data_IF_232732621178
#
_entry.id   IF_232732621178
#
_cell.length_a   1.000
_cell.length_b   1.000
_cell.length_c   1.000
_cell.angle_alpha   90.00
_cell.angle_beta   90.00
_cell.angle_gamma   90.00
#
_symmetry.space_group_name_H-M   'P 1'
#
loop_
_entity.id
_entity.type
_entity.pdbx_description
1 polymer ?
#
# COMPACT_ATOMS: atom_id res chain seq x y z
N UNK A 1 18.70 -0.06 -9.35
CA UNK A 1 17.50 -0.26 -9.05
C UNK A 1 16.50 -0.77 -10.05
N UNK A 2 16.32 -2.05 -10.04
CA UNK A 2 15.33 -2.97 -11.01
C UNK A 2 13.85 -1.47 -11.16
N UNK A 3 13.42 -1.76 -12.57
CA UNK A 3 12.49 -0.98 -13.07
C UNK A 3 11.42 -1.68 -13.68
N UNK A 4 10.31 -1.43 -14.23
CA UNK A 4 9.49 -1.88 -14.77
C UNK A 4 9.39 -3.64 -14.34
N UNK A 5 9.00 -4.16 -13.03
CA UNK A 5 9.47 -5.28 -12.78
C UNK A 5 7.75 -5.45 -12.57
N UNK A 6 7.66 -6.93 -13.60
CA UNK A 6 6.25 -7.59 -13.87
C UNK A 6 5.90 -8.26 -12.15
N UNK A 7 4.55 -8.19 -11.89
CA UNK A 7 4.06 -8.86 -10.79
C UNK A 7 4.76 -10.12 -10.06
N UNK A 8 5.05 -10.99 -11.23
CA UNK A 8 5.60 -12.32 -11.20
C UNK A 8 6.69 -12.34 -10.81
N UNK A 9 7.77 -11.07 -11.18
CA UNK A 9 8.77 -11.02 -10.61
C UNK A 9 9.17 -10.00 -9.26
N UNK A 10 8.16 -10.28 -8.59
CA UNK A 10 8.12 -9.89 -6.91
C UNK A 10 8.43 -11.08 -6.24
N UNK A 11 8.18 -12.41 -6.63
CA UNK A 11 8.40 -13.09 -5.57
C UNK A 11 7.29 -13.01 -4.96
N UNK A 12 7.90 -13.41 -3.24
CA UNK A 12 6.54 -13.62 -2.41
C UNK A 12 6.46 -12.29 -1.58
N UNK A 13 7.34 -11.31 -2.00
CA UNK A 13 6.91 -10.23 -1.33
C UNK A 13 6.13 -9.33 -1.41
N UNK A 14 5.11 -9.46 -1.93
CA UNK A 14 3.63 -8.96 -1.62
C UNK A 14 3.15 -9.86 -0.38
N UNK A 15 3.45 -10.93 -0.27
CA UNK A 15 2.79 -11.91 1.06
C UNK A 15 3.71 -11.62 1.70
N UNK A 16 4.58 -11.47 1.81
CA UNK A 16 5.60 -10.85 3.53
C UNK A 16 4.49 -10.21 4.41
N UNK A 17 5.04 -10.28 5.72
CA UNK A 17 3.88 -8.98 6.76
C UNK A 17 4.66 -7.67 6.79
N UNK A 18 4.91 -7.05 5.89
CA UNK A 18 5.38 -5.83 5.74
C UNK A 18 4.06 -4.90 5.75
N UNK A 19 4.32 -3.60 6.53
CA UNK A 19 3.53 -2.31 6.41
C UNK A 19 3.84 -1.53 5.56
N UNK A 20 2.56 -1.33 4.48
CA UNK A 20 2.64 -0.43 3.59
C UNK A 20 2.61 0.80 4.42
N UNK A 21 2.65 2.12 3.18
CA UNK A 21 2.06 3.39 3.08
C UNK A 21 0.92 3.59 2.26
N UNK A 22 -0.61 4.22 2.98
CA UNK A 22 -1.35 4.28 1.92
C UNK A 22 -1.24 5.69 1.97
N UNK A 23 -1.72 6.17 0.70
CA UNK A 23 -1.99 7.76 0.62
C UNK A 23 -3.70 7.78 0.29
N UNK A 24 -4.03 8.82 0.88
CA UNK A 24 -5.64 9.06 0.30
C UNK A 24 -5.92 10.73 0.51
N UNK A 25 -6.54 10.80 -0.04
CA UNK A 25 -6.96 12.42 0.35
C UNK A 25 -7.80 13.15 0.53
N UNK A 26 -7.64 14.15 1.31
CA UNK A 26 -8.63 15.08 1.31
C UNK A 26 -9.63 16.09 0.74
N UNK A 27 -10.78 16.86 1.06
CA UNK A 27 -11.35 17.12 -0.08
C UNK A 27 -10.76 18.81 -0.37
N UNK A 28 -9.58 19.18 0.14
CA UNK A 28 -8.49 20.03 -0.40
C UNK A 28 -7.67 19.94 -1.26
N UNK A 29 -7.76 18.80 -1.65
CA UNK A 29 -6.61 17.82 -2.67
C UNK A 29 -5.56 17.53 -1.87
N UNK A 30 -5.44 18.01 -0.41
CA UNK A 30 -3.87 17.49 0.46
C UNK A 30 -3.92 15.40 0.28
N UNK A 31 -2.74 15.05 1.34
CA UNK A 31 -2.81 13.74 0.72
C UNK A 31 -2.55 13.35 2.41
N UNK A 32 -3.14 12.75 2.98
CA UNK A 32 -2.96 11.98 4.06
C UNK A 32 -2.05 10.69 3.81
N UNK A 33 -1.11 10.29 4.67
CA UNK A 33 -0.35 9.40 4.71
C UNK A 33 -0.10 8.25 5.88
N UNK A 34 -0.76 7.13 5.46
CA UNK A 34 -1.44 5.97 6.49
C UNK A 34 -0.31 4.60 7.22
N UNK A 35 0.34 4.31 8.07
CA UNK A 35 1.10 2.35 7.84
C UNK A 35 -0.38 2.30 7.84
N UNK A 36 -0.53 0.88 7.07
CA UNK A 36 -1.82 -0.14 6.94
C UNK A 36 -1.09 -1.27 6.94
N UNK A 37 -1.46 -2.12 7.55
CA UNK A 37 -1.47 -3.53 7.19
C UNK A 37 -1.94 -4.19 5.68
N UNK A 38 -1.47 -4.84 5.12
CA UNK A 38 -2.62 -5.50 4.03
C UNK A 38 -1.87 -6.77 3.13
N UNK A 39 -2.76 -7.16 2.03
CA UNK A 39 -2.86 -8.84 2.12
C UNK A 39 -2.85 -8.96 0.26
N UNK A 40 -2.16 -9.17 -0.50
CA UNK A 40 -2.09 -9.48 -1.53
C UNK A 40 -2.89 -10.13 -2.25
N UNK A 41 -4.05 -10.23 -2.89
CA UNK A 41 -4.91 -11.59 -2.93
C UNK A 41 -5.80 -10.88 -4.25
N UNK A 42 -6.02 -12.19 -5.47
CA UNK A 42 -6.54 -12.14 -6.41
C UNK A 42 -6.50 -10.90 -7.83
N UNK A 43 -5.39 -10.26 -7.86
CA UNK A 43 -5.09 -8.97 -8.02
C UNK A 43 -4.96 -7.89 -7.98
N UNK A 44 -5.45 -8.00 -6.44
CA UNK A 44 -5.06 -6.27 -5.63
C UNK A 44 -5.00 -6.27 -4.21
N UNK A 45 -4.81 -5.18 -3.74
CA UNK A 45 -4.84 -5.02 -2.38
C UNK A 45 -5.99 -4.94 -1.65
N UNK A 46 -6.13 -5.93 -0.35
CA UNK A 46 -7.21 -6.09 0.64
C UNK A 46 -6.27 -5.42 1.89
N UNK A 47 -6.96 -4.29 2.56
CA UNK A 47 -5.94 -3.15 3.55
C UNK A 47 -7.18 -3.05 4.91
N UNK A 48 -6.00 -3.77 5.80
CA UNK A 48 -6.92 -3.70 7.13
C UNK A 48 -7.21 -1.87 7.74
N UNK A 49 -8.84 -2.03 7.58
CA UNK A 49 -8.75 -0.72 8.10
C UNK A 49 -9.81 -0.42 9.66
N UNK A 50 -9.75 0.23 10.42
CA UNK A 50 -10.44 0.46 11.48
C UNK A 50 -11.93 1.09 11.40
N UNK A 51 -13.33 0.37 11.45
CA UNK A 51 -14.56 1.21 11.53
C UNK A 51 -14.63 2.28 11.42
N UNK A 52 -15.34 3.14 10.43
CA UNK A 52 -15.04 4.56 10.66
C UNK A 52 -13.55 5.68 10.77
N UNK A 53 -12.91 5.17 10.36
CA UNK A 53 -11.40 5.04 9.90
C UNK A 53 -11.59 6.47 9.03
N UNK A 54 -10.53 7.51 9.16
CA UNK A 54 -10.67 9.05 8.49
C UNK A 54 -10.23 8.26 6.69
N UNK A 55 -9.48 7.15 6.57
CA UNK A 55 -9.15 6.50 5.15
C UNK A 55 -10.05 6.19 4.65
N UNK A 56 -11.12 5.35 5.30
CA UNK A 56 -12.36 4.95 4.39
C UNK A 56 -13.35 6.00 4.14
N UNK A 57 -13.54 7.16 5.14
CA UNK A 57 -14.41 8.47 4.27
C UNK A 57 -13.48 8.83 3.08
N UNK A 58 -12.04 9.17 3.11
CA UNK A 58 -11.59 9.88 1.76
C UNK A 58 -11.92 8.81 0.47
N UNK A 59 -11.62 7.35 0.76
CA UNK A 59 -11.93 6.83 -0.38
C UNK A 59 -12.76 6.40 -0.69
N UNK A 60 -14.26 6.41 -0.02
CA UNK A 60 -15.19 6.43 -0.50
C UNK A 60 -15.80 8.18 -1.11
N UNK A 61 -15.32 9.13 -0.85
CA UNK A 61 -15.74 10.05 -1.41
C UNK A 61 -14.75 10.49 -2.37
N UNK A 62 -13.36 9.53 -2.98
CA UNK A 62 -12.11 9.86 -4.00
C UNK A 62 -11.50 8.19 -3.44
N UNK A 63 -11.86 7.67 -4.68
CA UNK A 63 -11.46 6.23 -4.85
C UNK A 63 -9.51 6.33 -5.34
N UNK A 64 -9.05 7.23 -5.89
CA UNK A 64 -7.75 7.67 -6.46
C UNK A 64 -7.38 7.60 -4.97
N UNK A 65 -6.20 6.24 -4.70
CA UNK A 65 -5.27 5.70 -3.83
C UNK A 65 -3.88 5.30 -4.53
N UNK A 66 -2.84 5.72 -3.13
CA UNK A 66 -1.35 4.84 -4.28
C UNK A 66 -0.92 3.71 -2.73
N UNK A 67 -0.74 2.68 -3.12
CA UNK A 67 -0.05 2.29 -1.86
C UNK A 67 1.86 1.82 -1.77
N UNK A 68 2.27 2.60 -1.03
CA UNK A 68 4.07 2.25 -1.28
C UNK A 68 4.37 1.06 -0.39
N UNK A 69 4.59 -0.04 -0.32
CA UNK A 69 5.30 -1.14 -0.01
C UNK A 69 6.86 -0.97 0.31
N UNK A 70 8.00 -0.90 1.41
CA UNK A 70 9.38 -0.51 1.65
C UNK A 70 9.80 -1.76 1.46
N UNK A 71 10.79 -1.89 0.28
CA UNK A 71 11.86 -3.30 0.87
C UNK A 71 12.88 -2.62 2.18
N UNK A 72 13.05 -3.26 2.95
CA UNK A 72 13.87 -3.44 3.85
C UNK A 72 15.25 -4.47 3.85
N UNK A 73 15.23 -5.12 2.84
CA UNK A 73 16.28 -6.22 2.86
C UNK A 73 17.50 -5.39 2.48
N UNK A 74 18.41 -5.51 3.83
CA UNK A 74 19.90 -4.84 3.07
C UNK A 74 20.30 -5.41 2.15
N UNK A 75 20.60 -4.52 1.24
CA UNK A 75 21.45 -4.71 -0.25
C UNK A 75 22.54 -5.33 0.55
N UNK A 76 23.24 -5.98 -0.39
CA UNK A 76 24.65 -6.87 -0.33
C UNK A 76 25.81 -5.76 0.08
N UNK A 77 25.64 -4.96 0.56
CA UNK A 77 26.11 -3.50 0.64
C UNK A 77 26.05 -2.78 2.21
N UNK A 78 27.11 -2.43 2.66
CA UNK A 78 26.74 -1.44 3.92
C UNK A 78 25.61 -0.15 3.78
N UNK A 79 24.78 -0.96 4.58
CA UNK A 79 23.83 0.49 4.99
C UNK A 79 22.88 1.94 4.24
N UNK A 80 22.34 1.50 4.10
CA UNK A 80 21.28 2.45 2.51
C UNK A 80 19.90 1.88 3.03
N UNK A 81 19.26 2.06 3.95
CA UNK A 81 17.42 2.20 3.74
C UNK A 81 16.86 3.68 2.78
N UNK A 82 16.02 3.01 1.88
CA UNK A 82 16.11 3.91 0.71
C UNK A 82 14.60 3.53 0.37
N UNK A 83 13.64 4.16 1.24
CA UNK A 83 12.26 3.91 1.36
C UNK A 83 11.73 4.79 -0.64
N UNK A 84 10.58 3.99 -1.45
CA UNK A 84 10.57 4.01 -2.54
C UNK A 84 9.03 4.09 -2.95
N UNK A 85 8.63 4.99 -3.59
CA UNK A 85 7.41 5.64 -4.22
C UNK A 85 6.54 4.44 -4.90
N UNK A 86 5.43 3.59 -5.45
CA UNK A 86 5.20 3.03 -5.95
C UNK A 86 3.56 4.08 -6.44
N UNK A 87 3.64 4.58 -8.03
CA UNK A 87 2.06 4.74 -7.78
C UNK A 87 1.33 3.61 -8.72
N UNK A 88 0.46 3.28 -8.43
CA UNK A 88 -0.50 2.10 -9.13
C UNK A 88 -2.01 2.81 -9.20
N UNK A 89 -2.17 2.69 -10.34
CA UNK A 89 -3.50 3.13 -11.33
C UNK A 89 -4.39 2.03 -11.48
N UNK A 90 -4.73 1.48 -10.11
CA UNK A 90 -6.21 0.39 -10.36
C UNK A 90 -6.98 1.15 -9.24
N UNK A 91 -8.75 0.69 -9.78
CA UNK A 91 -9.73 0.71 -8.17
C UNK A 91 -9.02 -0.38 -7.47
N UNK A 92 -8.75 0.09 -6.10
CA UNK A 92 -9.17 -1.21 -5.12
C UNK A 92 -10.20 -1.19 -4.44
N UNK A 93 -10.39 -2.64 -4.29
CA UNK A 93 -11.43 -2.60 -3.44
C UNK A 93 -11.42 -2.71 -2.05
N UNK A 94 -12.07 -1.81 -1.36
CA UNK A 94 -12.08 -2.39 -0.08
C UNK A 94 -12.74 -3.28 0.45
N UNK A 95 -12.31 -4.43 1.06
CA UNK A 95 -13.14 -5.11 1.83
C UNK A 95 -12.69 -4.87 3.37
N UNK A 96 -13.92 -4.29 3.93
CA UNK A 96 -13.17 -4.58 5.64
C UNK A 96 -13.60 -5.68 6.08
N UNK A 97 -12.33 -6.70 6.70
CA UNK A 97 -12.09 -7.88 7.38
C UNK A 97 -13.15 -7.19 8.92
N UNK A 98 -13.60 -8.42 9.26
CA UNK A 98 -13.73 -8.22 10.40
C UNK A 98 -12.68 -8.78 11.67
N UNK A 99 -12.66 -8.34 12.83
CA UNK A 99 -11.87 -8.32 13.84
C UNK A 99 -11.39 -10.06 13.90
N UNK A 100 -9.84 -9.64 14.06
CA UNK A 100 -9.29 -11.16 14.86
C UNK A 100 -8.96 -10.26 16.73
#
# INVERSE_FOLDING_TARGET
>A
MRKNLKLEELGDFLDQAKCATLATHFRDGTTLLSPVWHEWRDGGFTVAVGAGDIKVRHIERDARVSISIAEDTPGPGPGNHRQRRGQGHHPTYCHALPRF
#
